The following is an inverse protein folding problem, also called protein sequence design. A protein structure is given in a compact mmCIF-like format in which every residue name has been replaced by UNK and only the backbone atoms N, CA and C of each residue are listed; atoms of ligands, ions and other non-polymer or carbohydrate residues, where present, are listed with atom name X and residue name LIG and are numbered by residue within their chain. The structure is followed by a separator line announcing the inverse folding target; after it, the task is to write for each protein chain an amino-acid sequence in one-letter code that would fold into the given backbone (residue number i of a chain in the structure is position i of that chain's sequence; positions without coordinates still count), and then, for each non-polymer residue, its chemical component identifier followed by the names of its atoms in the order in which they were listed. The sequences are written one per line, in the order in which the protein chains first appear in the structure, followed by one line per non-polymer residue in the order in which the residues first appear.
data_IF_934483361405
#
_entry.id   IF_934483361405
#
_cell.length_a   1.000
_cell.length_b   1.000
_cell.length_c   1.000
_cell.angle_alpha   90.00
_cell.angle_beta   90.00
_cell.angle_gamma   90.00
#
_symmetry.space_group_name_H-M   'P 1'
#
loop_
_entity.id
_entity.type
_entity.pdbx_description
1 polymer ?
#
# COMPACT_ATOMS: atom_id res chain seq x y z
N UNK A 1 24.58 -2.55 22.07
CA UNK A 1 24.62 -1.53 23.00
C UNK A 1 23.67 -2.15 24.57
N UNK A 2 23.02 -2.79 24.57
CA UNK A 2 23.35 -3.30 25.97
C UNK A 2 24.22 -4.38 26.58
N UNK A 3 24.62 -5.35 25.73
CA UNK A 3 25.75 -5.82 25.99
C UNK A 3 27.18 -5.26 26.07
N UNK A 4 27.33 -4.13 25.51
CA UNK A 4 28.69 -2.82 26.34
C UNK A 4 28.53 -2.51 27.01
N UNK A 5 27.49 -2.13 27.64
CA UNK A 5 26.99 -1.73 28.82
C UNK A 5 26.16 -0.68 28.74
N UNK A 6 26.06 -0.05 27.18
CA UNK A 6 25.23 1.56 27.06
C UNK A 6 23.79 1.45 27.58
N UNK A 7 23.03 2.22 28.36
CA UNK A 7 21.94 2.42 28.42
C UNK A 7 20.92 2.87 27.30
N UNK A 8 20.25 2.71 26.19
CA UNK A 8 19.41 3.10 25.47
C UNK A 8 18.48 4.23 26.45
N UNK A 9 18.49 5.62 25.38
CA UNK A 9 17.88 6.77 25.79
C UNK A 9 16.57 6.87 24.59
N UNK A 10 15.99 7.64 25.30
CA UNK A 10 14.81 8.43 24.28
C UNK A 10 15.13 8.43 22.47
N UNK A 11 15.85 8.99 22.42
CA UNK A 11 16.11 8.95 20.76
C UNK A 11 16.80 7.58 20.42
N UNK A 12 17.19 6.52 20.89
CA UNK A 12 17.65 4.97 20.92
C UNK A 12 15.91 4.27 20.57
N UNK A 13 15.45 4.71 21.25
CA UNK A 13 13.75 4.34 21.56
C UNK A 13 12.85 4.62 20.02
N UNK A 14 13.40 6.27 20.02
CA UNK A 14 12.42 6.61 18.62
C UNK A 14 12.89 5.65 17.14
N UNK A 15 14.04 5.77 17.31
CA UNK A 15 15.05 5.33 16.34
C UNK A 15 14.18 3.60 16.16
N UNK A 16 13.87 2.98 17.40
CA UNK A 16 14.35 1.39 16.93
C UNK A 16 12.65 0.98 16.94
N UNK A 17 11.41 2.02 17.23
CA UNK A 17 10.18 2.31 16.93
C UNK A 17 10.24 2.12 16.06
N UNK A 18 10.82 3.50 14.97
CA UNK A 18 10.68 3.71 14.22
C UNK A 18 11.28 2.86 12.83
N UNK A 19 11.68 1.40 13.16
CA UNK A 19 12.50 0.54 12.67
C UNK A 19 11.13 -0.41 12.92
N UNK A 20 10.77 -0.71 13.65
CA UNK A 20 9.15 -1.70 14.60
C UNK A 20 8.28 -1.32 13.01
N UNK A 21 8.08 0.12 13.48
CA UNK A 21 6.96 0.56 12.44
C UNK A 21 7.44 0.38 10.48
N UNK A 22 8.56 0.47 10.51
CA UNK A 22 8.45 0.26 8.97
C UNK A 22 8.64 -1.56 8.56
N UNK A 23 9.18 -2.07 9.13
CA UNK A 23 8.96 -3.85 9.17
C UNK A 23 7.90 -4.31 9.28
N UNK A 24 6.87 -3.39 9.96
CA UNK A 24 5.86 -4.50 10.31
C UNK A 24 6.04 -5.05 11.53
N UNK A 25 6.90 -5.03 12.22
CA UNK A 25 7.38 -5.77 13.58
C UNK A 25 6.28 -5.51 15.21
N UNK A 26 5.20 -6.06 14.86
CA UNK A 26 4.30 -5.68 15.74
C UNK A 26 4.86 -6.10 17.34
N UNK A 27 5.33 -7.39 17.31
CA UNK A 27 6.01 -8.16 18.85
C UNK A 27 7.50 -7.47 18.95
N UNK A 28 8.30 -7.13 18.46
CA UNK A 28 9.19 -6.76 18.59
C UNK A 28 9.13 -5.01 18.97
N UNK A 29 7.98 -4.48 18.57
CA UNK A 29 7.86 -3.23 18.84
C UNK A 29 7.13 -3.01 20.53
N UNK A 30 5.86 -4.31 20.59
CA UNK A 30 5.33 -4.34 21.82
C UNK A 30 6.64 -4.32 22.80
N UNK A 31 7.51 -5.67 22.59
CA UNK A 31 8.47 -5.74 23.76
C UNK A 31 9.55 -4.04 24.04
N UNK A 32 9.87 -3.40 23.03
CA UNK A 32 10.25 -2.15 22.90
C UNK A 32 9.60 -0.85 24.14
N UNK A 33 7.79 -1.16 23.93
CA UNK A 33 7.18 -0.53 24.75
C UNK A 33 7.44 -0.85 25.93
N UNK A 34 7.14 -1.95 26.40
CA UNK A 34 7.58 -2.63 27.53
C UNK A 34 8.32 -2.39 28.09
N UNK A 35 9.77 -2.63 27.44
CA UNK A 35 11.35 -1.99 27.78
C UNK A 35 11.12 -0.28 28.12
N UNK A 36 10.43 0.45 27.89
CA UNK A 36 10.21 1.92 27.89
C UNK A 36 9.71 2.17 29.29
N UNK A 37 8.95 1.26 29.62
CA UNK A 37 7.44 1.52 31.09
C UNK A 37 8.43 0.96 31.79
N UNK A 38 8.59 -0.65 31.43
CA UNK A 38 9.65 -1.39 33.06
C UNK A 38 11.02 -0.07 33.22
N UNK A 39 11.81 0.40 32.79
CA UNK A 39 12.55 1.14 32.54
C UNK A 39 12.53 2.78 33.42
N UNK A 40 11.09 3.41 32.89
CA UNK A 40 10.61 4.54 33.35
C UNK A 40 11.37 5.03 32.39
N UNK A 41 11.64 5.40 31.62
CA UNK A 41 11.67 6.09 30.15
C UNK A 41 10.68 6.79 30.06
N UNK A 42 10.93 8.17 30.20
CA UNK A 42 10.75 9.56 29.67
C UNK A 42 9.22 9.09 28.33
N UNK A 43 8.83 8.82 28.15
CA UNK A 43 7.42 9.31 27.40
C UNK A 43 7.58 10.60 27.09
N UNK A 44 8.65 11.29 26.23
CA UNK A 44 7.93 12.77 26.03
C UNK A 44 6.93 12.47 24.33
N UNK A 45 7.00 14.19 24.01
CA UNK A 45 6.42 13.74 22.55
C UNK A 45 6.92 13.25 21.36
N UNK A 46 7.85 13.18 21.12
CA UNK A 46 8.75 12.05 20.38
C UNK A 46 8.70 10.67 20.44
N UNK A 47 8.86 10.35 22.12
CA UNK A 47 8.54 8.64 21.94
C UNK A 47 7.24 8.45 21.70
N UNK A 48 6.37 9.08 21.93
CA UNK A 48 4.92 9.17 22.43
C UNK A 48 4.47 8.80 20.79
N UNK A 49 4.47 10.07 19.95
CA UNK A 49 4.62 10.25 18.63
C UNK A 49 5.30 8.80 17.89
N UNK A 50 6.61 8.43 18.30
CA UNK A 50 6.88 6.84 17.22
C UNK A 50 6.12 5.62 18.28
N UNK A 51 5.78 5.78 19.00
CA UNK A 51 4.63 4.38 20.01
C UNK A 51 3.33 4.76 18.79
N UNK A 52 2.98 5.57 19.01
CA UNK A 52 1.60 6.08 18.47
C UNK A 52 2.09 5.61 16.69
N UNK A 53 2.77 6.04 15.97
CA UNK A 53 3.36 5.56 14.48
C UNK A 53 3.62 3.89 14.27
N UNK A 54 4.20 3.41 15.65
CA UNK A 54 4.63 2.01 15.42
C UNK A 54 3.31 1.12 15.68
N UNK A 55 2.54 1.28 16.47
CA UNK A 55 1.33 0.59 16.89
C UNK A 55 0.37 0.69 15.39
N UNK A 56 -0.03 1.95 15.50
CA UNK A 56 -0.60 2.06 14.22
C UNK A 56 0.02 1.67 12.68
N UNK A 57 0.94 1.74 12.07
CA UNK A 57 1.69 0.66 10.99
C UNK A 57 2.33 -0.45 11.18
N UNK A 58 2.15 -1.07 12.63
CA UNK A 58 1.66 -2.44 12.63
C UNK A 58 0.81 -3.52 12.49
N UNK A 59 -0.27 -2.39 12.71
CA UNK A 59 -1.86 -3.29 12.09
C UNK A 59 -2.05 -3.30 14.37
N UNK A 60 -1.89 -2.65 14.54
CA UNK A 60 -2.21 -2.72 16.55
C UNK A 60 -3.15 -1.12 16.46
N UNK A 61 -4.19 -0.83 15.83
CA UNK A 61 -4.76 0.80 15.97
C UNK A 61 -5.47 1.36 17.44
N UNK A 62 -5.75 -0.11 18.10
CA UNK A 62 -6.26 0.45 19.57
C UNK A 62 -5.38 0.48 20.27
N UNK A 63 -4.11 0.22 20.43
CA UNK A 63 -2.86 0.69 21.28
C UNK A 63 -2.65 2.14 20.72
N UNK A 64 -2.65 2.19 19.46
CA UNK A 64 -1.90 3.14 18.91
C UNK A 64 -3.06 4.63 19.65
N UNK A 65 -3.97 4.33 19.99
CA UNK A 65 -5.19 5.06 20.23
C UNK A 65 -4.84 5.56 21.90
N UNK A 66 -4.71 4.40 23.07
CA UNK A 66 -4.28 4.12 24.19
C UNK A 66 -3.02 5.24 24.46
N UNK A 67 -1.84 4.78 23.39
CA UNK A 67 -0.93 5.68 23.44
C UNK A 67 -1.22 6.95 23.54
N UNK A 68 -1.61 7.71 22.77
CA UNK A 68 -2.33 9.06 22.60
C UNK A 68 -2.98 9.65 23.35
N UNK A 69 -3.95 8.89 23.76
CA UNK A 69 -4.89 9.31 25.57
C UNK A 69 -4.46 9.27 26.57
N UNK A 70 -3.53 8.33 26.62
CA UNK A 70 -2.57 8.26 27.90
C UNK A 70 -1.46 9.95 28.01
N UNK A 71 -1.28 10.66 26.40
CA UNK A 71 0.03 11.38 26.72
C UNK A 71 -0.18 12.27 27.74
N UNK A 72 0.48 13.14 27.98
CA UNK A 72 0.06 14.70 28.81
C UNK A 72 0.60 15.74 28.47
N UNK A 73 1.35 15.67 27.01
CA UNK A 73 1.52 16.78 26.33
C UNK A 73 1.66 16.21 24.65
N UNK A 74 0.37 16.66 24.20
CA UNK A 74 0.16 16.26 22.49
C UNK A 74 1.04 17.55 21.76
N UNK A 75 1.35 17.70 20.94
CA UNK A 75 1.55 18.54 19.73
C UNK A 75 1.19 18.00 18.34
N UNK A 76 1.26 19.55 17.28
CA UNK A 76 0.73 18.98 15.99
C UNK A 76 1.62 17.57 15.72
N UNK A 77 2.66 17.06 15.70
CA UNK A 77 3.12 15.67 15.48
C UNK A 77 1.89 14.44 15.97
N UNK A 78 2.01 14.25 16.97
CA UNK A 78 1.18 13.83 17.59
C UNK A 78 -0.28 13.57 17.02
N UNK A 79 -0.98 14.94 16.55
CA UNK A 79 -2.33 14.78 16.21
C UNK A 79 -2.26 14.51 14.89
N UNK A 80 -1.11 14.55 13.89
CA UNK A 80 -0.93 14.58 12.94
C UNK A 80 -0.26 12.80 12.60
N UNK A 81 -0.07 12.01 13.34
CA UNK A 81 0.35 10.91 13.09
C UNK A 81 -1.20 10.36 13.43
N UNK A 82 -1.76 10.40 14.36
CA UNK A 82 -3.12 9.94 14.83
C UNK A 82 -3.94 9.76 13.57
N UNK A 83 -3.89 10.96 12.77
CA UNK A 83 -4.81 11.37 11.76
C UNK A 83 -4.44 10.59 10.71
N UNK A 84 -3.22 10.10 10.30
CA UNK A 84 -2.70 9.47 8.96
C UNK A 84 -3.20 8.28 9.47
N UNK A 85 -3.02 7.48 10.81
CA UNK A 85 -3.05 6.17 10.85
C UNK A 85 -4.88 5.52 10.82
N UNK A 86 -5.74 6.68 11.20
CA UNK A 86 -6.85 6.38 10.80
C UNK A 86 -7.22 6.47 9.44
N UNK A 87 -6.53 7.18 8.61
CA UNK A 87 -6.53 7.31 7.29
C UNK A 87 -5.98 6.09 6.85
N UNK A 88 -5.04 5.70 7.27
CA UNK A 88 -4.28 4.05 6.79
C UNK A 88 -5.35 3.28 7.04
N UNK A 89 -5.74 2.64 8.10
CA UNK A 89 -6.50 1.99 8.54
C UNK A 89 -8.53 2.50 8.53
N UNK A 90 -8.45 3.04 7.04
CA UNK A 90 -10.08 2.92 6.21
C UNK A 90 -10.73 3.63 7.30
N UNK A 91 -10.26 4.68 8.50
CA UNK A 91 -10.96 4.50 9.47
C UNK A 91 -11.51 6.13 9.08
N UNK A 92 -11.85 6.87 7.69
CA UNK A 92 -11.73 8.44 7.77
C UNK A 92 -12.41 9.16 8.19
N UNK A 93 -13.90 8.93 8.64
CA UNK A 93 -14.74 9.10 9.24
C UNK A 93 -13.81 10.16 10.75
N UNK A 94 -13.25 8.89 11.52
CA UNK A 94 -12.77 9.49 12.63
C UNK A 94 -11.54 9.57 12.44
N UNK A 95 -10.62 9.62 11.38
CA UNK A 95 -9.94 11.08 11.16
C UNK A 95 -10.38 12.20 10.86
N UNK A 96 -11.35 12.93 10.35
CA UNK A 96 -12.07 13.83 9.83
C UNK A 96 -12.55 14.78 11.16
N UNK A 97 -13.20 13.68 12.20
CA UNK A 97 -13.64 14.01 13.13
C UNK A 97 -12.48 14.55 14.16
N UNK A 98 -11.41 13.21 14.19
CA UNK A 98 -10.34 13.92 15.03
C UNK A 98 -9.44 15.40 14.20
N UNK A 99 -9.09 15.15 13.48
CA UNK A 99 -8.99 16.89 13.06
C UNK A 99 -9.71 17.84 13.64
N UNK A 100 -11.19 17.58 13.52
CA UNK A 100 -12.32 18.61 14.01
C UNK A 100 -11.81 19.01 14.97
N UNK A 101 -11.74 17.76 16.08
CA UNK A 101 -11.32 17.53 17.77
C UNK A 101 -10.29 18.95 18.29
N UNK A 102 -8.80 18.55 16.50
CA UNK A 102 -7.76 19.10 16.87
C UNK A 102 -7.47 20.86 16.81
N UNK A 103 -8.75 21.43 16.20
CA UNK A 103 -9.06 22.40 15.81
C UNK A 103 -9.66 23.07 16.81
N UNK A 104 -10.76 22.39 17.34
CA UNK A 104 -11.43 22.67 18.98
C UNK A 104 -10.78 22.41 19.51
N UNK A 105 -9.55 22.09 20.39
CA UNK A 105 -8.28 22.13 21.43
C UNK A 105 -7.79 23.46 20.29
N UNK A 106 -7.78 24.03 20.01
CA UNK A 106 -6.57 25.25 19.68
C UNK A 106 -5.50 24.57 19.25
N UNK A 107 -5.35 24.00 18.13
CA UNK A 107 -3.72 23.47 17.60
C UNK A 107 -4.17 23.74 16.11
N UNK A 108 -3.57 24.78 15.52
CA UNK A 108 -3.50 25.05 14.42
C UNK A 108 -2.94 23.60 12.83
N UNK A 109 -3.96 23.48 12.23
CA UNK A 109 -3.31 22.78 11.25
C UNK A 109 -2.19 22.71 10.35
N UNK A 110 -0.98 22.30 9.99
CA UNK A 110 -0.27 22.66 9.25
C UNK A 110 -0.64 21.84 7.99
N UNK A 111 0.61 21.89 6.82
CA UNK A 111 0.72 20.58 5.16
C UNK A 111 0.57 19.20 5.80
N UNK A 112 0.62 18.69 7.02
CA UNK A 112 1.09 17.43 7.46
C UNK A 112 -0.42 17.09 7.81
N UNK A 113 -1.09 17.98 8.43
CA UNK A 113 -2.14 17.73 8.73
C UNK A 113 -3.28 17.48 7.65
N UNK A 114 -3.08 18.55 6.54
CA UNK A 114 -4.15 18.76 5.30
C UNK A 114 -3.96 16.82 4.77
N UNK A 115 -2.68 16.75 4.88
CA UNK A 115 -2.15 15.50 4.05
C UNK A 115 -2.71 14.47 4.47
N UNK A 116 -3.01 14.19 6.21
CA UNK A 116 -3.63 13.01 6.45
C UNK A 116 -4.80 13.02 6.15
N UNK A 117 -5.61 14.18 6.56
CA UNK A 117 -6.87 14.56 6.06
C UNK A 117 -7.63 13.62 4.69
N UNK A 118 -6.48 14.88 3.67
CA UNK A 118 -7.14 14.54 1.91
C UNK A 118 -6.71 12.91 1.65
N UNK A 119 -5.62 12.50 2.51
CA UNK A 119 -5.55 10.65 2.31
C UNK A 119 -6.49 9.90 2.37
N UNK A 120 -7.10 10.72 3.86
CA UNK A 120 -8.86 9.84 4.55
C UNK A 120 -9.58 10.07 3.25
N UNK A 121 -9.55 10.88 2.91
CA UNK A 121 -10.75 11.30 1.63
C UNK A 121 -10.35 10.84 0.90
N UNK A 122 -9.55 10.58 0.10
CA UNK A 122 -8.84 9.55 -1.58
C UNK A 122 -9.70 8.07 -0.71
N UNK A 123 -8.84 7.64 0.41
CA UNK A 123 -9.04 6.11 1.13
C UNK A 123 -10.64 5.71 0.81
N UNK A 124 -11.51 6.89 1.11
CA UNK A 124 -12.89 6.58 1.51
C UNK A 124 -13.86 6.99 0.06
N UNK A 125 -13.38 7.71 -0.48
CA UNK A 125 -14.14 8.52 -1.81
C UNK A 125 -14.82 9.79 -1.22
N UNK A 126 -14.16 10.42 -0.02
CA UNK A 126 -15.04 11.55 0.17
C UNK A 126 -15.12 12.40 -0.99
N UNK A 127 -15.31 13.07 -1.96
CA UNK A 127 -14.93 13.72 -3.02
C UNK A 127 -15.66 15.13 -2.69
N UNK A 128 -16.48 15.68 -1.86
CA UNK A 128 -17.04 16.55 -1.25
C UNK A 128 -16.24 17.17 -0.26
N UNK A 129 -16.03 16.27 1.03
CA UNK A 129 -15.28 16.38 1.90
C UNK A 129 -13.88 16.98 1.52
N UNK A 130 -12.78 16.00 0.61
CA UNK A 130 -11.61 16.43 0.27
C UNK A 130 -12.07 18.02 -0.54
N UNK A 131 -12.74 18.22 -1.49
CA UNK A 131 -12.39 19.28 -2.37
C UNK A 131 -12.54 20.57 -1.18
N UNK A 132 -13.36 20.41 -0.03
CA UNK A 132 -13.95 21.30 1.10
C UNK A 132 -12.52 21.50 2.03
N UNK A 133 -11.79 20.49 2.22
CA UNK A 133 -10.84 20.54 3.02
C UNK A 133 -9.67 20.91 2.61
N UNK A 134 -9.15 20.81 1.22
CA UNK A 134 -8.43 21.22 0.43
C UNK A 134 -8.54 22.72 -0.34
N UNK A 135 -9.65 23.38 -0.49
CA UNK A 135 -9.88 24.56 -0.19
C UNK A 135 -9.78 25.55 0.93
N UNK A 136 -10.04 24.79 2.23
CA UNK A 136 -9.92 25.42 3.51
C UNK A 136 -8.40 25.48 3.85
N UNK A 137 -7.84 24.44 3.32
CA UNK A 137 -6.38 24.80 3.74
C UNK A 137 -5.30 26.07 3.16
N UNK A 138 -6.11 25.66 1.84
CA UNK A 138 -5.58 27.59 1.26
C UNK A 138 -6.62 28.66 1.62
N UNK A 139 -7.98 28.98 1.59
CA UNK A 139 -8.61 29.79 1.81
C UNK A 139 -8.67 30.93 3.73
N UNK A 140 -8.48 29.26 4.53
CA UNK A 140 -8.63 29.83 5.73
C UNK A 140 -7.43 29.50 6.52
N UNK A 141 -6.42 29.08 6.24
CA UNK A 141 -5.15 28.38 7.03
C UNK A 141 -4.12 28.86 6.09
N UNK A 142 -3.73 29.65 4.76
CA UNK A 142 -3.26 29.90 3.79
C UNK A 142 -1.99 29.14 3.70
N UNK A 143 -2.25 27.80 3.43
CA UNK A 143 -1.09 27.12 3.30
C UNK A 143 -0.99 26.44 1.61
N UNK A 144 0.40 26.51 1.48
CA UNK A 144 0.59 26.46 -0.15
C UNK A 144 0.27 25.03 -0.14
N UNK A 145 -0.69 24.53 -1.32
CA UNK A 145 -0.83 23.04 -1.52
C UNK A 145 0.68 22.55 -2.29
N UNK A 146 1.22 21.64 -1.61
CA UNK A 146 2.15 21.03 -1.85
C UNK A 146 2.11 19.63 -2.81
N UNK A 147 3.06 18.87 -3.58
CA UNK A 147 2.85 18.29 -4.41
C UNK A 147 2.12 16.50 -4.30
N UNK A 148 2.32 16.69 -2.56
CA UNK A 148 1.69 15.18 -2.25
C UNK A 148 -0.01 15.87 -1.89
N UNK A 149 -0.49 17.35 -1.42
CA UNK A 149 -1.56 16.99 -1.48
C UNK A 149 -2.51 17.02 -3.10
N UNK A 150 -1.94 17.58 -4.15
CA UNK A 150 -2.58 17.64 -5.49
C UNK A 150 -2.55 15.78 -5.78
N UNK A 151 -1.36 14.98 -5.11
CA UNK A 151 -1.26 13.84 -5.08
C UNK A 151 -2.62 13.19 -4.92
N UNK A 152 -3.27 13.45 -3.35
CA UNK A 152 -4.45 13.20 -3.04
C UNK A 152 -5.51 13.77 -3.77
N UNK A 153 -5.59 15.04 -3.62
CA UNK A 153 -6.81 15.09 -4.54
C UNK A 153 -6.92 14.70 -5.79
N UNK A 154 -5.54 14.41 -6.65
CA UNK A 154 -5.94 14.03 -7.82
C UNK A 154 -6.40 12.39 -7.95
N UNK A 155 -6.05 11.17 -6.92
CA UNK A 155 -6.23 10.65 -7.20
C UNK A 155 -7.47 9.94 -6.47
N UNK A 156 -8.12 11.15 -5.36
CA UNK A 156 -9.67 11.40 -5.16
C UNK A 156 -10.70 11.61 -6.44
N UNK A 157 -10.48 12.76 -6.49
CA UNK A 157 -11.48 13.16 -7.93
C UNK A 157 -11.12 11.80 -9.37
N UNK A 158 -10.16 11.12 -9.37
CA UNK A 158 -9.50 10.26 -10.15
C UNK A 158 -10.46 8.94 -9.49
N UNK A 159 -10.40 8.53 -8.72
CA UNK A 159 -11.42 8.03 -8.35
C UNK A 159 -12.81 7.86 -8.26
N UNK A 160 -13.12 9.15 -7.81
CA UNK A 160 -14.37 9.40 -8.16
C UNK A 160 -15.25 9.82 -9.43
N UNK A 161 -14.30 9.76 -10.54
CA UNK A 161 -14.84 9.76 -12.29
C UNK A 161 -14.60 11.57 -12.52
N UNK A 162 -14.64 12.36 -11.52
CA UNK A 162 -14.25 13.60 -11.95
C UNK A 162 -12.62 14.01 -12.77
N UNK A 163 -12.40 13.19 -13.92
CA UNK A 163 -10.76 13.25 -14.50
C UNK A 163 -10.70 14.85 -15.21
N UNK A 164 -12.19 15.76 -15.79
CA UNK A 164 -11.40 16.79 -16.26
C UNK A 164 -10.98 17.76 -15.21
N UNK A 165 -11.79 17.58 -13.78
CA UNK A 165 -11.46 18.50 -12.54
C UNK A 165 -9.83 17.70 -12.11
N UNK A 166 -9.68 17.19 -12.32
CA UNK A 166 -8.34 16.75 -11.72
C UNK A 166 -7.14 17.05 -13.11
N UNK A 167 -7.89 17.17 -14.33
CA UNK A 167 -6.90 17.39 -15.38
C UNK A 167 -6.75 19.12 -14.80
N UNK A 168 -7.76 20.05 -14.24
CA UNK A 168 -7.59 21.09 -14.20
C UNK A 168 -7.13 21.72 -13.42
N UNK A 169 -7.10 20.43 -12.03
CA UNK A 169 -6.45 20.94 -10.72
C UNK A 169 -4.26 21.05 -11.42
N UNK A 170 -3.76 19.76 -12.53
CA UNK A 170 -2.90 19.77 -12.79
C UNK A 170 -2.14 20.87 -13.41
N UNK A 171 -2.73 21.28 -14.31
CA UNK A 171 -2.97 22.69 -15.15
C UNK A 171 -2.52 24.20 -14.17
N UNK A 172 -3.41 24.22 -13.23
CA UNK A 172 -3.45 24.59 -11.90
C UNK A 172 -2.03 24.77 -11.12
N UNK A 173 -1.86 23.71 -10.94
CA UNK A 173 0.13 23.77 -10.28
C UNK A 173 1.13 24.65 -11.00
N UNK A 174 1.32 25.75 -10.25
CA UNK A 174 2.44 26.44 -10.17
C UNK A 174 3.98 25.71 -10.65
N UNK A 175 3.86 24.09 -9.66
CA UNK A 175 4.59 23.38 -9.53
C UNK A 175 5.54 22.61 -10.66
N UNK A 176 6.66 22.53 -10.71
CA UNK A 176 7.06 21.72 -12.21
C UNK A 176 6.43 20.73 -12.21
N UNK A 177 6.34 20.13 -13.17
CA UNK A 177 5.78 18.76 -13.70
C UNK A 177 6.53 17.76 -13.09
N UNK A 178 6.04 16.91 -12.23
CA UNK A 178 6.16 15.78 -11.78
C UNK A 178 5.20 14.49 -12.00
N UNK A 179 6.58 13.32 -11.72
CA UNK A 179 6.10 11.86 -12.23
C UNK A 179 5.03 11.53 -11.62
N UNK A 180 4.92 11.71 -10.26
CA UNK A 180 3.89 11.12 -9.61
C UNK A 180 2.55 11.12 -9.65
N UNK A 181 2.42 12.42 -10.24
CA UNK A 181 1.07 13.12 -10.34
C UNK A 181 0.54 12.53 -11.87
N UNK A 182 1.27 12.51 -12.70
CA UNK A 182 1.13 11.54 -13.98
C UNK A 182 0.81 10.22 -14.60
N UNK A 183 1.59 9.52 -13.40
CA UNK A 183 1.81 8.53 -12.45
C UNK A 183 -0.02 7.98 -12.01
N UNK A 184 -0.36 8.47 -11.15
CA UNK A 184 -1.39 8.81 -10.13
C UNK A 184 -2.55 8.83 -11.78
N UNK A 185 -2.60 9.69 -12.67
CA UNK A 185 -3.65 9.99 -13.72
C UNK A 185 -3.44 8.80 -14.60
N UNK A 186 -2.26 8.55 -14.85
CA UNK A 186 -2.08 6.99 -15.78
C UNK A 186 -2.72 5.90 -15.44
N UNK A 187 -2.54 5.91 -13.79
CA UNK A 187 -3.64 4.54 -13.52
C UNK A 187 -5.07 4.85 -13.32
N UNK A 188 -5.38 6.19 -13.24
CA UNK A 188 -6.94 6.47 -13.95
C UNK A 188 -7.59 5.72 -14.94
N UNK A 189 -6.64 6.12 -15.87
CA UNK A 189 -7.33 6.25 -17.39
C UNK A 189 -7.56 5.01 -17.73
N UNK A 190 -6.81 3.90 -17.46
CA UNK A 190 -7.21 2.58 -16.78
C UNK A 190 -8.86 2.07 -16.77
N UNK A 191 -8.99 2.61 -15.17
CA UNK A 191 -10.30 2.36 -14.88
C UNK A 191 -11.63 3.07 -15.51
N UNK A 192 -11.61 4.32 -16.42
CA UNK A 192 -11.55 5.12 -16.87
C UNK A 192 -12.32 5.28 -18.77
N UNK A 193 -11.40 4.03 -18.88
CA UNK A 193 -11.20 3.95 -20.38
C UNK A 193 -11.03 5.58 -21.66
N UNK A 194 -10.18 6.20 -20.39
CA UNK A 194 -9.72 7.51 -21.09
C UNK A 194 -8.63 7.15 -21.82
N UNK A 195 -8.54 6.40 -22.87
CA UNK A 195 -7.04 6.49 -23.61
C UNK A 195 -6.59 7.88 -23.59
N UNK A 196 -6.89 8.49 -24.92
CA UNK A 196 -6.57 9.86 -24.89
C UNK A 196 -5.61 10.55 -23.78
N UNK A 197 -6.34 10.31 -22.63
CA UNK A 197 -5.70 10.97 -21.04
C UNK A 197 -4.39 10.62 -21.13
N UNK A 198 -5.09 8.73 -21.08
CA UNK A 198 -3.54 7.70 -21.00
C UNK A 198 -2.67 8.10 -21.57
N UNK A 199 -2.61 8.45 -23.08
CA UNK A 199 -1.36 8.51 -23.74
C UNK A 199 -0.95 10.13 -23.31
N UNK A 200 -1.48 11.05 -22.88
CA UNK A 200 -0.88 12.19 -22.95
C UNK A 200 -0.45 12.20 -21.74
N UNK A 201 -1.17 11.68 -20.61
CA UNK A 201 -0.06 11.06 -19.01
C UNK A 201 1.27 11.02 -19.32
N UNK A 202 1.11 9.61 -20.39
CA UNK A 202 2.70 8.53 -20.67
C UNK A 202 3.29 9.53 -21.24
N UNK A 203 3.40 10.64 -22.17
CA UNK A 203 3.93 10.96 -23.18
C UNK A 203 4.61 11.99 -22.22
N UNK A 204 3.93 12.77 -21.07
CA UNK A 204 4.57 13.75 -20.06
C UNK A 204 5.39 13.38 -18.82
N UNK A 205 4.99 11.60 -19.00
CA UNK A 205 5.96 10.82 -17.82
C UNK A 205 7.55 11.06 -19.03
N UNK A 206 7.06 10.34 -19.67
CA UNK A 206 8.75 10.15 -21.13
C UNK A 206 9.28 11.50 -20.90
N UNK A 207 9.11 12.29 -21.17
CA UNK A 207 9.92 13.61 -20.72
C UNK A 207 10.19 14.21 -19.42
N UNK A 208 10.54 13.31 -18.64
CA UNK A 208 10.31 13.65 -17.16
C UNK A 208 11.17 12.59 -16.90
N UNK A 209 10.98 10.87 -16.61
CA UNK A 209 11.58 9.94 -16.58
C UNK A 209 11.24 8.97 -17.58
N UNK A 210 11.94 9.20 -18.75
CA UNK A 210 11.93 7.97 -20.07
C UNK A 210 12.84 6.51 -19.70
N UNK A 211 13.54 6.14 -18.62
CA UNK A 211 14.22 5.27 -17.94
C UNK A 211 13.35 4.44 -16.73
N UNK A 212 12.05 5.06 -16.54
CA UNK A 212 11.29 4.60 -15.49
C UNK A 212 10.13 3.13 -15.83
N UNK A 213 10.68 2.04 -15.89
CA UNK A 213 9.93 1.05 -15.91
C UNK A 213 8.55 1.05 -15.89
N UNK A 214 8.22 1.63 -14.36
CA UNK A 214 7.06 1.55 -13.79
C UNK A 214 5.69 2.58 -14.79
N UNK A 215 6.55 3.65 -15.33
CA UNK A 215 5.51 4.25 -16.64
C UNK A 215 4.97 3.61 -17.78
N UNK A 216 5.82 2.49 -18.16
CA UNK A 216 5.79 1.32 -19.33
C UNK A 216 4.69 0.48 -18.67
N UNK A 217 5.26 -0.09 -17.61
CA UNK A 217 3.99 -1.02 -17.26
C UNK A 217 2.56 -0.54 -17.31
N UNK A 218 2.50 0.92 -16.50
CA UNK A 218 1.07 1.72 -16.75
C UNK A 218 0.65 1.34 -17.91
N UNK A 219 1.45 2.23 -18.63
CA UNK A 219 0.86 2.32 -20.38
C UNK A 219 -0.02 1.42 -21.20
N UNK A 220 1.12 0.18 -20.49
CA UNK A 220 1.09 -1.36 -21.16
C UNK A 220 -0.38 -1.89 -20.95
N UNK A 221 -0.66 -1.73 -19.35
CA UNK A 221 -1.79 -1.90 -19.13
C UNK A 221 -3.04 -1.33 -19.59
N UNK A 222 -3.43 -0.06 -19.24
CA UNK A 222 -4.28 0.67 -20.68
C UNK A 222 -4.72 0.12 -21.30
N UNK A 223 -3.36 -0.01 -22.23
CA UNK A 223 -3.75 -0.92 -23.56
C UNK A 223 -3.93 -2.17 -23.87
N UNK A 224 -3.96 -3.20 -22.83
CA UNK A 224 -4.10 -4.80 -22.70
C UNK A 224 -5.98 -4.38 -22.17
N UNK A 225 -5.88 -3.20 -21.31
CA UNK A 225 -7.77 -3.12 -21.08
C UNK A 225 -8.74 -3.03 -22.33
N UNK A 226 -7.77 -2.22 -23.39
CA UNK A 226 -8.46 -1.68 -24.80
C UNK A 226 -8.39 -2.90 -25.65
N UNK A 227 -8.12 -3.95 -25.27
CA UNK A 227 -6.92 -5.09 -26.33
C UNK A 227 -6.13 -4.43 -27.48
N UNK A 228 -5.53 -3.89 -27.17
CA UNK A 228 -4.42 -2.99 -28.08
C UNK A 228 -3.33 -3.58 -28.10
N UNK A 229 -3.33 -4.97 -28.70
CA UNK A 229 -1.72 -5.76 -28.31
C UNK A 229 -0.53 -5.71 -29.10
N UNK A 230 -0.92 -4.41 -30.42
CA UNK A 230 0.21 -4.39 -30.69
C UNK A 230 0.89 -3.14 -30.09
N UNK A 231 0.78 -2.32 -29.24
CA UNK A 231 0.75 -1.03 -29.00
C UNK A 231 1.46 -1.76 -27.63
N UNK A 232 1.11 -2.64 -26.74
CA UNK A 232 1.40 -3.44 -25.89
C UNK A 232 3.10 -3.81 -26.36
N UNK A 233 2.84 -4.57 -27.23
CA UNK A 233 4.09 -5.01 -27.97
C UNK A 233 5.38 -4.10 -28.16
N UNK A 234 4.87 -3.13 -28.48
CA UNK A 234 6.02 -1.89 -28.96
C UNK A 234 6.79 -1.45 -28.02
N UNK A 235 5.82 -1.13 -26.60
CA UNK A 235 6.21 -1.04 -25.10
C UNK A 235 6.61 -1.78 -24.50
N UNK A 236 6.40 -3.17 -24.79
CA UNK A 236 7.57 -4.45 -23.87
C UNK A 236 9.23 -3.99 -25.02
N UNK A 237 9.28 -4.19 -26.40
CA UNK A 237 10.37 -4.17 -26.85
C UNK A 237 11.03 -2.92 -26.65
N UNK A 238 10.59 -1.50 -26.35
CA UNK A 238 11.13 -0.62 -26.24
C UNK A 238 11.51 -0.26 -24.38
N UNK A 239 11.22 -1.47 -23.51
CA UNK A 239 11.68 -1.86 -21.97
C UNK A 239 12.85 -2.52 -22.23
N UNK A 240 12.54 -3.43 -22.95
CA UNK A 240 13.61 -4.41 -23.50
C UNK A 240 15.00 -4.36 -23.95
N UNK A 241 14.93 -3.50 -24.81
CA UNK A 241 15.91 -2.71 -26.02
C UNK A 241 16.67 -1.67 -24.73
N UNK A 242 15.90 -1.17 -23.66
CA UNK A 242 16.28 -0.21 -23.65
C UNK A 242 17.03 -0.33 -21.60
N UNK A 243 16.96 -1.70 -21.33
CA UNK A 243 17.13 -2.78 -19.85
C UNK A 243 16.69 -1.90 -19.05
N UNK A 244 15.25 -1.22 -18.85
CA UNK A 244 14.83 -0.78 -17.83
C UNK A 244 14.74 -1.97 -16.54
N UNK A 245 15.09 -1.40 -15.31
CA UNK A 245 14.95 -2.21 -14.05
C UNK A 245 13.40 -2.00 -13.80
N UNK A 246 12.95 -2.67 -13.20
CA UNK A 246 11.43 -3.31 -12.57
C UNK A 246 12.18 -3.09 -10.85
N UNK A 247 11.05 -2.45 -10.57
CA UNK A 247 11.46 -2.47 -8.79
C UNK A 247 10.47 -4.07 -8.48
N UNK A 248 11.17 -5.38 -7.85
CA UNK A 248 10.56 -6.26 -7.54
C UNK A 248 9.56 -6.18 -6.20
N UNK A 249 8.37 -6.62 -6.47
CA UNK A 249 7.63 -7.10 -4.86
C UNK A 249 8.34 -7.88 -3.87
N UNK A 250 8.35 -7.04 -3.03
CA UNK A 250 8.92 -7.63 -1.96
C UNK A 250 7.27 -7.87 -0.63
N UNK A 251 7.44 -8.69 0.18
CA UNK A 251 6.53 -8.82 1.49
C UNK A 251 7.23 -9.59 2.67
N UNK A 252 7.10 -9.06 3.62
CA UNK A 252 7.23 -9.45 4.27
C UNK A 252 6.14 -10.10 5.88
N UNK A 253 6.29 -10.99 6.93
CA UNK A 253 5.40 -11.47 8.09
C UNK A 253 6.04 -11.65 8.94
N UNK A 254 5.63 -11.57 10.46
CA UNK A 254 6.20 -11.61 11.38
C UNK A 254 5.54 -12.75 12.15
N UNK A 255 6.40 -13.91 12.50
CA UNK A 255 6.23 -15.08 12.87
C UNK A 255 7.04 -15.03 14.05
N UNK A 256 6.53 -15.88 14.97
CA UNK A 256 7.38 -15.92 16.31
C UNK A 256 8.57 -15.53 16.97
N UNK A 257 8.64 -13.47 16.61
CA UNK A 257 9.43 -13.12 16.73
C UNK A 257 10.32 -12.66 15.40
N UNK A 258 10.43 -13.22 14.22
CA UNK A 258 11.24 -13.34 13.50
C UNK A 258 10.47 -12.29 12.05
N UNK A 259 10.80 -11.81 11.28
CA UNK A 259 10.52 -11.39 10.36
C UNK A 259 11.36 -11.64 9.16
N UNK A 260 10.24 -12.36 8.17
CA UNK A 260 10.41 -13.44 6.96
C UNK A 260 10.11 -12.24 5.90
N UNK A 261 10.67 -12.34 5.02
CA UNK A 261 10.78 -12.05 3.62
C UNK A 261 11.04 -12.33 2.52
N UNK A 262 9.75 -12.04 1.26
CA UNK A 262 9.56 -12.94 0.37
C UNK A 262 9.97 -12.43 -1.12
N UNK A 263 10.33 -12.57 -2.20
CA UNK A 263 10.40 -11.71 -3.24
C UNK A 263 9.63 -12.60 -4.44
N UNK A 264 8.92 -12.12 -5.51
CA UNK A 264 8.20 -12.38 -6.31
C UNK A 264 9.15 -12.87 -7.11
N UNK A 265 10.05 -12.66 -7.27
CA UNK A 265 11.14 -13.26 -8.31
C UNK A 265 12.14 -14.07 -7.84
N UNK A 266 11.62 -14.69 -6.50
CA UNK A 266 12.72 -15.50 -6.21
C UNK A 266 12.56 -16.57 -6.58
N UNK A 267 12.91 -17.94 -7.32
CA UNK A 267 13.08 -19.33 -7.82
C UNK A 267 13.42 -19.68 -6.71
N UNK A 268 12.43 -20.92 -6.36
CA UNK A 268 12.53 -22.47 -5.21
C UNK A 268 14.52 -22.24 -4.54
N UNK A 269 13.69 -21.29 -3.12
CA UNK A 269 14.89 -21.32 -2.40
C UNK A 269 14.85 -22.69 -1.59
N UNK A 270 16.19 -23.62 -1.81
CA UNK A 270 16.35 -24.79 -1.11
C UNK A 270 15.52 -24.51 0.26
N UNK A 271 14.61 -25.50 0.71
CA UNK A 271 13.66 -24.90 1.72
C UNK A 271 12.35 -24.60 1.26
N UNK A 272 11.96 -24.15 0.39
CA UNK A 272 10.47 -23.28 0.50
C UNK A 272 9.74 -24.37 -0.59
N UNK A 273 9.57 -25.93 -0.16
CA UNK A 273 9.09 -26.66 -0.97
C UNK A 273 7.74 -26.95 -0.45
N UNK A 274 7.51 -26.75 0.68
CA UNK A 274 6.06 -26.92 1.44
C UNK A 274 5.55 -25.23 1.37
N UNK A 275 5.92 -24.52 1.21
CA UNK A 275 5.30 -23.21 0.79
C UNK A 275 4.97 -23.10 -0.29
N UNK A 276 5.09 -23.97 -1.29
CA UNK A 276 4.95 -23.84 -3.04
C UNK A 276 3.95 -24.68 -2.60
N UNK A 277 4.01 -25.68 -2.29
CA UNK A 277 2.72 -27.16 -2.28
C UNK A 277 1.40 -26.52 -1.07
N UNK A 278 1.98 -25.45 -0.38
CA UNK A 278 0.90 -25.04 0.56
C UNK A 278 0.25 -23.75 -0.52
N UNK A 279 1.22 -23.21 -1.53
CA UNK A 279 0.15 -22.04 -2.44
C UNK A 279 -0.91 -22.75 -3.21
N UNK A 280 0.05 -23.77 -3.65
CA UNK A 280 -0.86 -24.79 -4.92
C UNK A 280 -2.09 -25.54 -3.95
N UNK A 281 -1.94 -25.74 -2.87
CA UNK A 281 -3.40 -26.46 -1.59
C UNK A 281 -4.03 -25.14 -1.56
N UNK A 282 -3.79 -23.94 -1.71
CA UNK A 282 -4.92 -22.82 -1.38
C UNK A 282 -5.36 -22.49 -2.73
N UNK A 283 -4.29 -22.49 -3.92
CA UNK A 283 -4.95 -22.45 -5.41
C UNK A 283 -6.17 -23.46 -5.61
N UNK A 284 -5.87 -24.74 -5.58
CA UNK A 284 -6.88 -25.56 -5.39
C UNK A 284 -8.37 -25.39 -3.99
N UNK A 285 -8.37 -24.98 -3.22
CA UNK A 285 -9.18 -24.70 -2.35
C UNK A 285 -9.77 -23.44 -2.64
N UNK A 286 -9.48 -22.28 -3.04
CA UNK A 286 -10.02 -20.92 -4.00
C UNK A 286 -10.58 -21.42 -5.21
N UNK A 287 -10.28 -22.45 -5.96
CA UNK A 287 -10.75 -22.52 -7.27
C UNK A 287 -12.09 -23.38 -7.05
N UNK A 288 -11.93 -24.51 -6.08
CA UNK A 288 -13.20 -24.79 -5.64
C UNK A 288 -14.37 -23.69 -4.62
N UNK A 289 -13.93 -22.95 -4.45
CA UNK A 289 -14.69 -21.62 -4.02
C UNK A 289 -14.83 -20.49 -4.80
N UNK A 290 -14.54 -20.69 -6.25
CA UNK A 290 -14.98 -20.11 -7.32
C UNK A 290 -14.65 -18.45 -7.24
N UNK A 291 -12.89 -19.35 -7.44
CA UNK A 291 -11.68 -18.18 -7.67
C UNK A 291 -11.59 -18.00 -9.17
N UNK A 292 -12.02 -16.96 -10.21
CA UNK A 292 -11.12 -16.81 -10.95
C UNK A 292 -9.89 -15.87 -11.41
N UNK A 293 -9.14 -16.44 -11.53
CA UNK A 293 -8.11 -15.63 -11.68
C UNK A 293 -7.84 -14.66 -12.74
N UNK A 294 -8.06 -13.07 -12.05
CA UNK A 294 -7.53 -12.31 -13.41
C UNK A 294 -6.89 -12.23 -14.51
N UNK A 295 -6.46 -13.16 -15.28
CA UNK A 295 -5.60 -12.90 -16.26
C UNK A 295 -5.97 -12.33 -17.53
N UNK A 296 -6.94 -10.97 -17.69
CA UNK A 296 -7.10 -10.40 -18.41
C UNK A 296 -5.91 -9.41 -18.43
N UNK A 297 -5.02 -9.08 -17.40
CA UNK A 297 -4.53 -7.79 -17.31
C UNK A 297 -3.11 -8.23 -17.86
N UNK A 298 -3.13 -9.53 -18.04
CA UNK A 298 -1.25 -10.39 -18.57
C UNK A 298 -0.97 -10.28 -19.61
N UNK A 299 0.55 -9.58 -20.09
CA UNK A 299 0.96 -9.94 -21.52
C UNK A 299 0.23 -10.91 -22.33
N UNK A 300 -0.42 -10.91 -23.36
CA UNK A 300 -0.39 -11.58 -24.52
C UNK A 300 0.84 -12.85 -24.75
N UNK A 301 1.61 -12.99 -24.76
CA UNK A 301 3.00 -13.34 -25.42
C UNK A 301 3.04 -14.63 -24.61
N UNK A 302 2.33 -14.90 -23.63
CA UNK A 302 2.60 -15.77 -22.56
C UNK A 302 0.80 -16.43 -22.80
N UNK A 303 0.89 -17.30 -22.42
CA UNK A 303 -0.40 -18.52 -22.46
C UNK A 303 -1.13 -18.38 -21.26
N UNK A 304 -2.14 -18.56 -21.45
CA UNK A 304 -3.07 -18.30 -19.66
C UNK A 304 -2.78 -19.11 -18.82
N UNK A 305 -2.55 -20.88 -18.97
CA UNK A 305 -1.81 -21.30 -18.00
C UNK A 305 -0.35 -20.37 -16.81
N UNK A 306 0.85 -19.51 -17.79
CA UNK A 306 1.37 -19.42 -17.51
C UNK A 306 1.01 -17.59 -16.95
N UNK A 307 -0.04 -17.03 -17.75
CA UNK A 307 -0.50 -15.94 -16.63
C UNK A 307 -1.44 -16.12 -15.22
N UNK A 308 -2.11 -17.50 -15.06
CA UNK A 308 -2.49 -18.01 -14.11
C UNK A 308 -1.53 -18.32 -13.13
N UNK A 309 -0.05 -19.03 -13.53
CA UNK A 309 0.88 -19.26 -12.68
C UNK A 309 1.01 -17.98 -12.24
N UNK A 310 1.84 -16.70 -13.20
CA UNK A 310 2.77 -15.90 -12.20
C UNK A 310 1.85 -15.02 -11.42
N UNK A 311 0.19 -15.06 -11.82
CA UNK A 311 -0.42 -14.62 -10.25
C UNK A 311 -0.37 -15.11 -9.14
N UNK A 312 -0.32 -16.57 -8.97
CA UNK A 312 -0.31 -17.55 -7.93
C UNK A 312 1.25 -16.78 -7.54
N UNK A 313 1.91 -16.63 -7.70
CA UNK A 313 3.44 -16.43 -6.95
C UNK A 313 3.68 -14.71 -6.75
N UNK A 314 2.49 -14.12 -6.87
CA UNK A 314 3.04 -12.54 -6.17
C UNK A 314 3.56 -13.04 -4.86
N UNK A 315 4.68 -11.82 -4.22
CA UNK A 315 5.30 -12.10 -2.86
C UNK A 315 4.21 -12.16 -1.25
N UNK A 316 3.12 -11.59 -1.39
CA UNK A 316 2.34 -11.78 -0.60
C UNK A 316 1.58 -12.87 0.13
N UNK A 317 1.37 -13.83 -1.65
CA UNK A 317 0.66 -14.96 -1.26
C UNK A 317 1.78 -16.04 -0.69
N UNK A 318 2.93 -15.78 -0.69
CA UNK A 318 4.26 -16.64 -0.54
C UNK A 318 4.41 -16.08 1.42
N UNK A 319 4.54 -14.82 1.55
CA UNK A 319 3.85 -14.33 3.23
C UNK A 319 2.99 -15.11 3.83
N UNK A 320 1.66 -15.21 2.86
CA UNK A 320 0.40 -15.82 3.35
C UNK A 320 1.01 -17.59 3.60
N UNK A 321 0.78 -18.23 2.61
CA UNK A 321 1.09 -19.33 2.51
C UNK A 321 2.30 -19.85 3.74
N UNK A 322 3.48 -19.25 4.18
CA UNK A 322 4.62 -19.51 4.98
C UNK A 322 3.88 -19.12 6.88
N UNK A 323 3.03 -18.27 6.44
CA UNK A 323 2.12 -17.75 7.71
C UNK A 323 1.20 -18.90 8.18
N UNK A 324 0.37 -19.77 7.65
CA UNK A 324 -0.24 -20.78 7.83
C UNK A 324 0.33 -21.74 8.07
N UNK A 325 1.24 -22.27 7.20
CA UNK A 325 2.46 -22.68 7.72
C UNK A 325 2.82 -22.86 9.29
N UNK A 326 3.49 -22.05 9.81
CA UNK A 326 4.25 -22.06 10.43
C UNK A 326 3.37 -21.07 12.20
N UNK A 327 2.43 -20.54 11.47
CA UNK A 327 1.59 -20.02 12.66
C UNK A 327 0.87 -20.50 12.81
N UNK A 328 -0.01 -20.31 14.64
CA UNK A 328 -1.26 -20.79 14.87
C UNK A 328 -2.54 -19.48 15.50
N UNK A 329 -1.34 -18.08 15.00
CA UNK A 329 -2.29 -16.98 14.95
C UNK A 329 -3.58 -16.21 14.62
N UNK A 330 -4.18 -16.06 15.53
CA UNK A 330 -5.73 -15.65 15.00
C UNK A 330 -5.45 -14.83 13.74
N UNK A 331 -4.44 -13.75 13.63
CA UNK A 331 -4.42 -12.75 12.96
C UNK A 331 -3.07 -13.10 11.74
N UNK A 332 -3.00 -13.07 10.71
CA UNK A 332 -1.48 -12.84 9.90
C UNK A 332 -1.25 -11.48 9.86
N UNK A 333 -0.16 -10.68 9.68
CA UNK A 333 0.09 -9.75 9.27
C UNK A 333 1.34 -9.22 8.32
N UNK A 334 0.82 -9.23 6.92
CA UNK A 334 1.90 -9.23 5.81
C UNK A 334 2.10 -7.75 5.56
N UNK A 335 3.24 -7.60 4.97
CA UNK A 335 3.90 -6.44 4.87
C UNK A 335 4.13 -6.64 3.43
N UNK A 336 3.77 -5.36 2.94
CA UNK A 336 3.61 -5.34 0.81
C UNK A 336 4.77 -4.27 0.74
N UNK A 337 5.49 -3.50 -0.07
CA UNK A 337 6.47 -2.71 -0.85
C UNK A 337 6.21 -2.35 -1.82
N UNK A 338 4.91 -2.56 -2.03
CA UNK A 338 4.11 -1.69 -3.51
C UNK A 338 2.51 -2.16 -3.40
N UNK A 339 1.90 -1.48 -3.69
CA UNK A 339 0.38 -1.73 -3.69
C UNK A 339 -0.28 -3.10 -4.37
N UNK A 340 -1.26 -3.90 -3.31
CA UNK A 340 -1.37 -4.73 -3.92
C UNK A 340 -2.72 -5.13 -4.96
N UNK A 341 -2.55 -6.17 -5.90
CA UNK A 341 -3.43 -5.76 -7.17
C UNK A 341 -5.11 -6.30 -6.78
N UNK A 342 -5.83 -6.51 -7.75
CA UNK A 342 -7.00 -7.00 -7.30
C UNK A 342 -7.62 -8.58 -7.42
N UNK A 343 -6.07 -9.53 -7.90
CA UNK A 343 -6.48 -10.59 -8.09
C UNK A 343 -5.82 -11.13 -6.31
N UNK A 344 -4.89 -10.38 -6.36
CA UNK A 344 -4.57 -10.77 -4.54
C UNK A 344 -5.54 -10.10 -3.29
N UNK A 345 -6.05 -9.12 -3.72
CA UNK A 345 -7.13 -8.67 -3.04
C UNK A 345 -8.81 -9.58 -3.29
N UNK A 346 -8.58 -10.15 -3.82
CA UNK A 346 -9.87 -11.21 -4.35
C UNK A 346 -9.38 -12.21 -3.63
N UNK A 347 -7.77 -13.10 -4.03
CA UNK A 347 -7.55 -14.15 -3.41
C UNK A 347 -6.98 -14.14 -2.02
N UNK A 348 -7.08 -13.19 -1.42
CA UNK A 348 -7.11 -12.68 0.25
C UNK A 348 -8.42 -13.26 1.19
N UNK A 349 -9.29 -12.54 0.54
CA UNK A 349 -11.05 -12.32 0.96
C UNK A 349 -10.95 -13.48 0.77
N UNK A 350 -10.80 -14.63 -0.32
CA UNK A 350 -11.75 -15.74 -0.21
C UNK A 350 -10.92 -16.66 0.66
N UNK A 351 -8.91 -16.53 0.45
CA UNK A 351 -8.30 -17.37 1.45
C UNK A 351 -8.65 -16.98 3.30
N UNK A 352 -8.75 -15.69 3.66
CA UNK A 352 -9.52 -15.57 5.02
C UNK A 352 -11.17 -16.35 5.36
N UNK A 353 -11.33 -16.09 4.20
CA UNK A 353 -12.70 -17.29 4.78
C UNK A 353 -12.34 -19.13 4.86
N UNK A 354 -11.99 -19.13 3.98
CA UNK A 354 -11.45 -20.72 3.25
C UNK A 354 -10.65 -21.26 5.02
N UNK A 355 -9.91 -20.81 5.00
CA UNK A 355 -8.82 -21.11 6.31
C UNK A 355 -9.13 -20.53 7.77
N UNK A 356 -10.19 -19.74 7.73
CA UNK A 356 -11.04 -18.95 8.93
C UNK A 356 -9.49 -18.50 9.86
N UNK A 357 -9.11 -17.44 9.01
CA UNK A 357 -7.80 -16.39 9.53
C UNK A 357 -8.00 -15.27 9.11
N UNK A 358 -8.01 -14.31 10.58
CA UNK A 358 -7.92 -12.86 10.34
C UNK A 358 -6.71 -12.79 9.11
N UNK A 359 -6.91 -12.03 8.25
CA UNK A 359 -5.43 -11.44 7.12
C UNK A 359 -5.33 -10.43 7.17
N UNK A 360 -4.05 -9.16 7.66
CA UNK A 360 -4.03 -7.94 7.54
C UNK A 360 -3.12 -7.32 6.53
N UNK A 361 -3.42 -7.36 5.04
CA UNK A 361 -2.04 -6.68 4.51
C UNK A 361 -1.82 -5.33 4.87
N UNK A 362 -0.39 -5.23 4.47
CA UNK A 362 -0.72 -3.16 4.66
C UNK A 362 0.48 -3.27 3.28
N UNK A 363 0.15 -2.53 2.33
CA UNK A 363 0.53 -2.06 1.49
C UNK A 363 1.06 -0.18 1.68
N UNK A 364 1.69 0.09 0.68
CA UNK A 364 2.55 1.55 0.49
C UNK A 364 1.17 2.53 0.72
N UNK A 365 -0.11 2.28 0.87
CA UNK A 365 -1.04 3.48 0.77
C UNK A 365 -1.73 2.88 2.09
N UNK A 366 -1.99 1.52 2.25
CA UNK A 366 -2.96 1.42 3.55
C UNK A 366 -2.86 0.33 3.75
N UNK A 367 -4.06 -0.43 4.67
CA UNK A 367 -4.13 -1.42 5.64
C UNK A 367 -5.42 -2.53 4.72
N UNK A 368 -5.40 -3.10 4.25
CA UNK A 368 -6.87 -4.30 3.73
C UNK A 368 -6.77 -5.10 5.23
N UNK A 369 -8.22 -5.59 5.30
CA UNK A 369 -8.86 -6.32 6.48
C UNK A 369 -9.34 -7.50 6.22
N UNK A 370 -8.86 -8.67 5.51
CA UNK A 370 -9.77 -9.91 5.67
C UNK A 370 -9.95 -10.44 6.67
N UNK A 371 -11.25 -10.39 6.90
CA UNK A 371 -12.37 -11.54 7.67
C UNK A 371 -12.93 -12.48 7.32
N UNK A 372 -12.60 -13.65 8.02
CA UNK A 372 -13.58 -14.76 7.95
C UNK A 372 -14.49 -15.09 7.66
N UNK A 373 -15.21 -13.49 7.68
CA UNK A 373 -16.88 -14.19 7.92
C UNK A 373 -17.55 -13.44 6.36
N UNK A 374 -18.54 -14.86 6.21
CA UNK A 374 -19.30 -15.45 5.03
C UNK A 374 -20.48 -13.65 5.00
N UNK A 375 -20.64 -12.94 5.40
CA UNK A 375 -21.39 -11.89 5.28
C UNK A 375 -20.20 -10.65 4.87
N UNK A 376 -18.95 -10.42 4.76
CA UNK A 376 -17.92 -9.89 3.90
C UNK A 376 -18.01 -10.05 3.00
N UNK A 377 -18.32 -10.97 2.03
CA UNK A 377 -18.23 -11.48 0.61
C UNK A 377 -18.54 -10.22 0.22
N UNK A 378 -20.15 -10.06 0.16
CA UNK A 378 -21.02 -8.81 -0.45
C UNK A 378 -20.63 -7.69 0.08
N UNK A 379 -20.25 -6.95 1.15
CA UNK A 379 -19.88 -5.64 1.94
C UNK A 379 -18.40 -5.18 1.83
N UNK A 380 -17.69 -5.40 1.45
CA UNK A 380 -16.38 -5.01 0.83
C UNK A 380 -16.41 -3.77 -0.36
N UNK A 381 -17.56 -3.71 -0.29
CA UNK A 381 -17.93 -2.57 -2.12
C UNK A 381 -18.20 -1.10 -1.12
N UNK A 382 -17.66 -0.98 0.17
CA UNK A 382 -17.55 0.78 0.76
C UNK A 382 -16.85 1.02 0.04
N UNK A 383 -15.53 0.39 -0.18
CA UNK A 383 -14.78 1.25 -1.42
C UNK A 383 -14.64 0.82 -2.56
N UNK A 384 -15.60 1.40 -3.39
CA UNK A 384 -15.09 1.93 -4.74
C UNK A 384 -14.34 0.79 -5.73
N UNK A 385 -14.52 -0.12 -6.30
CA UNK A 385 -13.88 -1.37 -7.15
C UNK A 385 -13.35 -0.36 -8.05
N UNK A 386 -12.59 0.66 -7.67
CA UNK A 386 -11.13 1.35 -8.73
C UNK A 386 -10.13 1.37 -8.30
N UNK A 387 -9.66 0.55 -7.03
CA UNK A 387 -8.93 0.62 -6.35
C UNK A 387 -7.39 -0.33 -6.45
N UNK A 388 -7.62 -0.77 -7.70
CA UNK A 388 -6.59 -1.87 -7.61
C UNK A 388 -5.67 -1.66 -8.60
N UNK A 389 -4.33 -1.06 -8.53
CA UNK A 389 -3.40 -0.91 -9.72
C UNK A 389 -2.52 -2.08 -9.48
N UNK A 390 -2.27 -2.66 -10.43
CA UNK A 390 -1.87 -3.87 -10.73
C UNK A 390 -0.10 -3.80 -10.69
N UNK A 391 0.43 -4.77 -9.94
CA UNK A 391 1.59 -4.22 -9.35
C UNK A 391 2.68 -4.62 -10.23
N UNK A 392 3.67 -4.19 -10.88
CA UNK A 392 4.66 -5.23 -11.93
C UNK A 392 5.13 -6.46 -11.43
N UNK A 393 4.14 -6.81 -10.39
CA UNK A 393 4.48 -8.38 -10.10
C UNK A 393 4.55 -9.67 -11.98
N UNK A 394 5.17 -9.22 -12.78
CA UNK A 394 5.40 -10.43 -13.65
C UNK A 394 6.97 -11.25 -13.38
N UNK A 395 6.83 -12.41 -12.76
CA UNK A 395 8.19 -13.11 -13.25
C UNK A 395 8.76 -12.91 -14.47
N UNK A 396 10.12 -12.70 -14.14
CA UNK A 396 10.65 -12.85 -15.95
C UNK A 396 10.58 -14.19 -16.67
N UNK A 397 10.03 -14.16 -17.45
CA UNK A 397 10.23 -15.26 -18.62
C UNK A 397 11.48 -15.61 -19.67
N UNK A 398 12.06 -14.39 -18.99
CA UNK A 398 13.75 -14.92 -19.51
C UNK A 398 15.10 -15.05 -18.88
N UNK A 399 14.68 -16.94 -18.32
CA UNK A 399 15.39 -18.10 -18.19
C UNK A 399 15.24 -19.02 -18.52
N UNK A 400 14.99 -18.84 -20.33
CA UNK A 400 15.23 -19.77 -20.75
C UNK A 400 16.79 -20.38 -21.57
N UNK A 401 17.37 -21.59 -21.48
CA UNK A 401 18.58 -21.70 -21.96
C UNK A 401 19.81 -21.61 -21.38
N UNK A 402 20.70 -22.43 -20.93
CA UNK A 402 21.71 -23.04 -21.11
C UNK A 402 21.84 -24.29 -20.74
N UNK A 403 21.18 -25.29 -21.27
CA UNK A 403 21.62 -26.87 -20.94
C UNK A 403 22.63 -26.54 -22.61
N UNK A 404 23.97 -26.62 -22.29
CA UNK A 404 24.76 -27.13 -23.41
C UNK A 404 25.37 -28.08 -22.74
N UNK A 405 25.32 -29.28 -23.17
CA UNK A 405 26.03 -30.33 -22.81
C UNK A 405 26.95 -30.81 -21.40
#
# INVERSE_FOLDING_TARGET
MLASGAKPCEVTMVGVLSACSHLGALNQGQWIHAYIVRNRLRVNVYVGTALIDKHAKCGDFDEAKEVFETMRVENIYTWNVLISAYAMNGQGEAALETFDRMVVEGFKPDDVTFLGVLCACCHQGFVEEGRRRFSRMISQYGLQPKIEHYGCMIDLLRRGGFLDEAMEMIHSMKLKSNAIIWRTLLGACRFHGREELGEFAFRKLLELEPTNGENYVLISNVHTQKKKWTEVGEVTELMDSSRMKKIPGCSSIEIENAVYEFKASDPLKAGHEEIHKMLEDIKNQLKLAGYVPETEMALYDINEEEKEHNLIYHSEKFALAFGLLHSSEPTLRIMKNLRICQDCHQFFKLASAIYQRNIVVRDIKRFHHFTGETRSILNCDGGNSYDSHPTSAFSDPCNKNNIAV
#
